data_IF_912961319012
#
_entry.id   IF_912961319012
#
_cell.length_a   1.000
_cell.length_b   1.000
_cell.length_c   1.000
_cell.angle_alpha   90.00
_cell.angle_beta   90.00
_cell.angle_gamma   90.00
#
_symmetry.space_group_name_H-M   'P 1'
#
loop_
_entity.id
_entity.type
_entity.pdbx_description
1 polymer ?
#
# COMPACT_ATOMS: atom_id res chain seq x y z
N UNK A 1 0.08 -19.62 -4.71
CA UNK A 1 -1.04 -20.64 -4.66
C UNK A 1 -2.78 -19.49 -4.01
N UNK A 2 -3.92 -19.82 -4.66
CA UNK A 2 -4.81 -19.20 -4.46
C UNK A 2 -5.47 -19.07 -2.66
N UNK A 3 -4.91 -20.31 -2.36
CA UNK A 3 -5.43 -19.96 -0.86
C UNK A 3 -4.96 -19.18 0.23
N UNK A 4 -3.25 -18.68 -0.63
CA UNK A 4 -2.57 -17.86 0.82
C UNK A 4 -3.46 -16.45 0.55
N UNK A 5 -4.13 -15.92 -0.68
CA UNK A 5 -4.62 -14.57 -1.36
C UNK A 5 -5.52 -14.57 -0.49
N UNK A 6 -6.87 -15.72 -0.47
CA UNK A 6 -7.58 -15.36 0.63
C UNK A 6 -7.83 -15.55 2.03
N UNK A 7 -6.90 -16.44 2.32
CA UNK A 7 -6.39 -15.90 4.05
C UNK A 7 -5.91 -14.65 4.43
N UNK A 8 -5.16 -13.74 3.50
CA UNK A 8 -4.47 -12.56 3.53
C UNK A 8 -5.84 -12.04 3.62
N UNK A 9 -6.47 -11.85 2.68
CA UNK A 9 -7.64 -10.85 2.48
C UNK A 9 -9.11 -11.09 4.04
N UNK A 10 -8.94 -12.74 4.55
CA UNK A 10 -9.61 -13.00 5.22
C UNK A 10 -9.07 -12.43 6.99
N UNK A 11 -7.50 -12.23 6.98
CA UNK A 11 -6.80 -11.49 7.92
C UNK A 11 -6.81 -10.07 8.21
N UNK A 12 -7.04 -9.67 6.82
CA UNK A 12 -7.46 -8.20 6.44
C UNK A 12 -8.55 -7.18 7.21
N UNK A 13 -9.73 -8.22 6.60
CA UNK A 13 -10.59 -8.00 6.99
C UNK A 13 -11.49 -7.70 8.59
N UNK A 14 -10.42 -9.45 8.94
CA UNK A 14 -10.50 -9.62 10.44
C UNK A 14 -10.02 -8.29 11.30
N UNK A 15 -8.68 -7.52 10.71
CA UNK A 15 -7.76 -6.50 10.98
C UNK A 15 -8.76 -5.14 11.71
N UNK A 16 -9.11 -5.09 10.21
CA UNK A 16 -10.23 -4.09 10.09
C UNK A 16 -11.37 -3.57 10.77
N UNK A 17 -11.92 -5.31 10.75
CA UNK A 17 -12.74 -5.10 12.41
C UNK A 17 -12.22 -4.73 13.69
N UNK A 18 -11.33 -5.70 13.92
CA UNK A 18 -10.23 -5.64 15.44
C UNK A 18 -9.94 -3.59 15.87
N UNK A 19 -8.99 -2.97 14.35
CA UNK A 19 -8.86 -1.86 14.93
C UNK A 19 -9.92 -0.80 15.18
N UNK A 20 -10.98 -1.52 13.96
CA UNK A 20 -12.35 -0.52 14.69
C UNK A 20 -13.29 -0.26 15.76
N UNK A 21 -13.22 -1.73 16.30
CA UNK A 21 -14.46 -2.19 17.32
C UNK A 21 -12.93 -1.99 19.03
N UNK A 22 -11.82 -2.30 18.83
CA UNK A 22 -10.97 -2.62 19.76
C UNK A 22 -9.79 -1.89 19.89
N UNK A 23 -9.80 -0.11 19.85
CA UNK A 23 -8.83 0.33 19.34
C UNK A 23 -7.64 0.46 21.03
N UNK A 24 -8.04 0.51 22.39
CA UNK A 24 -7.70 0.44 23.64
C UNK A 24 -6.45 -0.74 23.44
N UNK A 25 -7.24 -2.13 22.84
CA UNK A 25 -6.21 -2.74 23.03
C UNK A 25 -5.05 -3.00 22.10
N UNK A 26 -4.97 -2.58 20.91
CA UNK A 26 -4.21 -2.46 19.68
C UNK A 26 -3.08 -1.45 20.03
N UNK A 27 -3.73 -0.10 21.25
CA UNK A 27 -2.71 0.19 21.56
C UNK A 27 -1.71 -0.18 22.88
N UNK A 28 -1.83 -1.29 23.13
CA UNK A 28 -0.64 -1.89 24.19
C UNK A 28 0.55 -2.51 23.38
N UNK A 29 0.59 -2.58 21.98
CA UNK A 29 1.63 -3.19 21.54
C UNK A 29 2.07 -3.92 21.23
N UNK A 30 1.48 -4.99 21.96
CA UNK A 30 2.09 -6.25 21.77
C UNK A 30 1.50 -7.11 20.41
N UNK A 31 0.93 -6.38 19.63
CA UNK A 31 0.07 -7.02 18.45
C UNK A 31 0.96 -5.95 17.66
N UNK A 32 1.85 -4.86 17.55
CA UNK A 32 2.05 -3.94 16.88
C UNK A 32 3.35 -4.69 15.25
N UNK A 33 4.13 -5.77 15.89
CA UNK A 33 5.15 -6.68 14.98
C UNK A 33 4.21 -7.30 14.09
N UNK A 34 3.34 -8.23 14.48
CA UNK A 34 2.20 -8.59 13.64
C UNK A 34 1.52 -8.28 12.74
N UNK A 35 0.63 -6.82 13.26
CA UNK A 35 -0.10 -6.28 12.44
C UNK A 35 0.77 -5.34 11.19
N UNK A 36 2.03 -4.91 11.84
CA UNK A 36 3.04 -4.33 10.63
C UNK A 36 3.38 -5.40 9.60
N UNK A 37 3.68 -6.55 9.98
CA UNK A 37 4.07 -7.70 8.69
C UNK A 37 2.51 -8.08 8.05
N UNK A 38 1.29 -8.23 8.62
CA UNK A 38 0.10 -8.16 7.98
C UNK A 38 0.15 -6.65 6.54
N UNK A 39 0.00 -5.93 7.43
CA UNK A 39 0.12 -4.73 6.41
C UNK A 39 1.33 -4.38 5.20
N UNK A 40 2.36 -5.26 5.24
CA UNK A 40 3.82 -5.10 4.83
C UNK A 40 3.13 -6.18 3.58
N UNK A 41 2.32 -7.27 3.75
CA UNK A 41 2.39 -8.64 3.24
C UNK A 41 1.11 -7.66 1.84
N UNK A 42 0.38 -7.24 3.15
CA UNK A 42 -1.24 -7.05 1.88
C UNK A 42 -0.60 -5.71 1.03
N UNK A 43 0.28 -4.90 0.97
CA UNK A 43 0.90 -4.13 0.30
C UNK A 43 1.24 -5.07 -1.38
N UNK A 44 2.43 -5.88 -0.57
CA UNK A 44 3.21 -6.92 -1.79
C UNK A 44 2.04 -7.34 -2.77
N UNK A 45 0.91 -7.80 -1.77
CA UNK A 45 -0.68 -8.79 -2.73
C UNK A 45 -1.24 -7.50 -3.66
N UNK A 46 -1.16 -6.00 -3.32
CA UNK A 46 -2.02 -5.94 -3.60
C UNK A 46 -1.64 -4.64 -5.42
N UNK A 47 -2.10 -5.60 -6.12
CA UNK A 47 -1.92 -4.26 -7.40
C UNK A 47 -2.87 -3.71 -7.96
N UNK A 48 -4.24 -3.44 -7.09
CA UNK A 48 -4.87 -2.78 -7.82
C UNK A 48 -5.36 -0.93 -6.70
N UNK A 49 -5.17 -0.12 -7.60
CA UNK A 49 -5.50 1.29 -6.77
C UNK A 49 -6.79 1.30 -5.63
N UNK A 50 -7.51 0.40 -5.69
CA UNK A 50 -8.41 0.31 -4.66
C UNK A 50 -8.10 -0.37 -3.29
N UNK A 51 -7.15 -1.28 -3.45
CA UNK A 51 -6.60 -2.42 -2.78
C UNK A 51 -5.64 -1.28 -1.86
N UNK A 52 -4.73 -1.01 -3.01
CA UNK A 52 -3.45 -0.09 -1.96
C UNK A 52 -4.58 0.96 -1.31
N UNK A 53 -5.51 1.99 -1.43
CA UNK A 53 -6.37 3.07 -1.29
C UNK A 53 -6.94 1.95 0.49
N UNK A 54 -7.15 0.56 0.12
CA UNK A 54 -7.87 -0.21 1.33
C UNK A 54 -6.52 -0.07 2.55
N UNK A 55 -5.30 -0.47 1.62
CA UNK A 55 -4.53 -1.10 2.66
C UNK A 55 -3.59 0.47 2.87
N UNK A 56 -3.82 1.74 2.61
CA UNK A 56 -3.63 2.99 3.41
C UNK A 56 -4.53 3.15 4.71
N UNK A 57 -5.99 2.93 4.33
CA UNK A 57 -6.79 3.49 5.30
C UNK A 57 -6.75 2.75 6.30
N UNK A 58 -6.52 1.53 6.52
CA UNK A 58 -6.28 0.36 7.49
C UNK A 58 -4.53 0.88 8.24
N UNK A 59 -3.93 0.95 7.82
CA UNK A 59 -2.06 1.53 7.98
C UNK A 59 -2.56 3.21 8.93
N UNK A 60 -3.65 3.80 8.42
CA UNK A 60 -3.62 4.90 9.13
C UNK A 60 -4.60 4.50 10.41
N UNK A 61 -5.48 3.85 10.11
CA UNK A 61 -5.85 3.76 11.66
C UNK A 61 -4.87 3.19 12.47
N UNK A 62 -4.55 2.43 11.99
CA UNK A 62 -3.60 1.77 13.05
C UNK A 62 -2.56 2.68 13.91
N UNK A 63 -2.03 3.19 13.04
CA UNK A 63 -1.09 4.22 13.08
C UNK A 63 -1.21 5.68 14.48
N UNK A 64 -2.88 5.97 13.72
CA UNK A 64 -3.71 6.99 14.56
C UNK A 64 -3.82 6.36 15.50
N UNK A 65 -3.84 4.94 16.21
CA UNK A 65 -4.31 4.35 17.59
C UNK A 65 -3.02 4.46 18.18
N UNK A 66 -1.86 4.03 17.81
CA UNK A 66 -0.58 3.68 18.19
C UNK A 66 -0.08 5.39 19.12
N UNK A 67 -0.47 6.58 18.30
CA UNK A 67 -0.48 7.61 18.81
C UNK A 67 1.15 8.23 19.15
N UNK A 68 1.33 8.34 20.30
CA UNK A 68 2.66 8.45 21.35
C UNK A 68 3.18 7.38 21.44
N UNK A 69 2.93 6.03 20.95
CA UNK A 69 3.65 4.99 21.31
C UNK A 69 3.77 4.73 20.25
N UNK A 70 4.03 5.23 18.73
CA UNK A 70 4.40 4.61 17.57
C UNK A 70 6.14 4.55 17.94
N UNK A 71 6.91 4.02 17.72
CA UNK A 71 8.46 3.93 16.96
C UNK A 71 9.06 4.39 15.50
N UNK A 72 10.43 4.56 15.42
CA UNK A 72 10.62 4.51 14.05
C UNK A 72 10.58 3.89 13.06
N UNK A 73 10.62 2.37 13.84
CA UNK A 73 9.81 1.71 12.72
C UNK A 73 8.70 1.94 11.98
N UNK A 74 7.34 2.40 12.74
CA UNK A 74 6.42 2.67 11.93
C UNK A 74 6.37 3.64 11.53
N UNK A 75 7.15 4.37 12.27
CA UNK A 75 7.31 5.97 11.64
C UNK A 75 8.04 5.78 9.97
N UNK A 76 8.99 5.22 9.62
CA UNK A 76 9.77 4.29 8.31
C UNK A 76 9.08 3.67 7.79
N UNK A 77 8.06 2.76 7.85
CA UNK A 77 6.75 2.14 7.11
C UNK A 77 6.07 3.46 6.57
N UNK A 78 5.39 4.18 7.34
CA UNK A 78 4.73 5.50 6.88
C UNK A 78 5.74 6.57 5.50
N UNK A 79 6.73 6.71 5.84
CA UNK A 79 7.43 6.95 5.03
C UNK A 79 7.82 6.52 3.77
N UNK A 80 7.96 5.03 3.73
CA UNK A 80 7.91 4.08 2.49
C UNK A 80 6.68 4.06 1.70
N UNK A 81 5.44 4.30 2.63
CA UNK A 81 3.94 4.16 2.09
C UNK A 81 3.67 5.49 1.06
N UNK A 82 3.84 6.39 1.51
CA UNK A 82 4.11 7.99 1.11
C UNK A 82 4.70 8.02 -0.35
N UNK A 83 6.36 7.33 -0.13
CA UNK A 83 7.04 7.67 -1.49
C UNK A 83 6.82 6.73 -2.06
N UNK A 84 6.22 5.66 -2.28
CA UNK A 84 5.07 4.36 -2.42
C UNK A 84 3.91 4.83 -4.00
N UNK A 85 3.49 5.57 -2.79
CA UNK A 85 2.14 5.71 -3.26
C UNK A 85 2.02 7.43 -4.22
N UNK A 86 3.21 8.03 -4.29
CA UNK A 86 3.57 9.25 -4.72
C UNK A 86 4.37 8.34 -6.34
N UNK A 87 5.14 7.77 -6.59
CA UNK A 87 5.30 6.88 -7.73
C UNK A 87 4.26 6.58 -8.27
N UNK A 88 2.98 5.45 -8.01
CA UNK A 88 2.03 4.93 -8.44
C UNK A 88 0.94 6.15 -8.98
N UNK A 89 1.03 7.57 -8.42
CA UNK A 89 0.39 8.30 -9.19
C UNK A 89 0.98 9.41 -9.92
N UNK A 90 2.03 9.27 -9.68
CA UNK A 90 3.22 10.24 -10.92
C UNK A 90 3.23 9.25 -11.81
N UNK A 91 3.87 7.84 -11.80
CA UNK A 91 4.05 6.53 -12.84
C UNK A 91 2.80 6.68 -13.61
N UNK A 92 1.37 7.53 -13.82
CA UNK A 92 0.62 7.13 -14.63
C UNK A 92 0.31 8.27 -15.81
N UNK A 93 1.43 9.25 -15.74
CA UNK A 93 1.53 10.29 -16.69
C UNK A 93 3.01 10.16 -17.49
N UNK A 94 3.72 9.09 -17.33
CA UNK A 94 4.68 8.73 -18.34
C UNK A 94 4.81 7.85 -19.46
N UNK A 95 3.56 7.82 -20.21
CA UNK A 95 2.91 6.74 -20.87
C UNK A 95 2.37 7.11 -22.09
N UNK A 96 2.63 8.15 -22.61
CA UNK A 96 1.46 9.23 -23.94
C UNK A 96 2.61 10.32 -24.35
N UNK A 97 3.87 10.15 -25.47
CA UNK A 97 4.34 10.70 -25.89
C UNK A 97 5.73 10.28 -26.18
N UNK A 98 5.79 9.66 -27.47
CA UNK A 98 6.74 9.29 -28.54
C UNK A 98 6.66 8.48 -29.37
N UNK A 99 6.09 8.55 -30.48
CA UNK A 99 6.01 8.21 -31.50
C UNK A 99 5.65 9.04 -32.76
N UNK A 100 6.95 9.99 -32.43
CA UNK A 100 6.77 10.97 -34.41
C UNK A 100 7.48 9.75 -35.16
N UNK A 101 6.47 9.49 -36.19
CA UNK A 101 6.66 8.55 -37.47
C UNK A 101 7.38 9.84 -38.32
N UNK A 102 8.83 9.87 -38.49
CA UNK A 102 9.61 10.40 -39.41
C UNK A 102 9.42 9.44 -40.39
N UNK A 103 7.98 9.32 -41.22
CA UNK A 103 8.31 8.87 -42.95
C UNK A 103 9.36 9.82 -43.22
N UNK A 104 9.93 9.85 -44.05
CA UNK A 104 10.50 10.73 -45.40
C UNK A 104 11.45 9.60 -46.48
N UNK A 105 10.51 10.12 -47.98
CA UNK A 105 10.03 8.78 -48.96
C UNK A 105 11.56 8.85 -49.66
N UNK A 106 11.87 7.58 -50.22
CA UNK A 106 12.84 7.68 -51.50
C UNK A 106 12.12 8.98 -52.82
N UNK A 107 13.69 9.62 -53.26
CA UNK A 107 13.66 9.69 -54.69
C UNK A 107 15.37 9.81 -54.89
N UNK A 108 15.87 8.69 -55.95
CA UNK A 108 16.18 8.38 -56.63
C UNK A 108 15.96 9.66 -58.10
N UNK A 109 17.14 10.34 -58.01
CA UNK A 109 17.63 10.54 -59.69
C UNK A 109 19.02 10.93 -59.62
#
# INVERSE_FOLDING_TARGET
>A
SKQNQSELEYVTNLLERILTLLPTLVHQRWQAHCICNVIKRYFVVCNSPQGVARGMRLFLLWYQILGSNAVEEEHSLFKGLIRNWNQTLVGTRASGENNHTDEQPAAAF
#
